data_IF_977018048049
#
_entry.id   IF_977018048049
#
_cell.length_a   1.000
_cell.length_b   1.000
_cell.length_c   1.000
_cell.angle_alpha   90.00
_cell.angle_beta   90.00
_cell.angle_gamma   90.00
#
_symmetry.space_group_name_H-M   'P 1'
#
loop_
_entity.id
_entity.type
_entity.pdbx_description
1 polymer ?
#
# COMPACT_ATOMS: atom_id res chain seq x y z
N UNK A 1 -36.33 -73.07 -17.98
CA UNK A 1 -35.58 -72.21 -17.36
C UNK A 1 -34.64 -71.53 -18.04
N UNK A 2 -33.97 -71.87 -19.74
CA UNK A 2 -33.07 -71.28 -20.03
C UNK A 2 -33.37 -69.69 -20.93
N UNK A 3 -34.33 -69.76 -21.14
CA UNK A 3 -34.94 -68.11 -21.34
C UNK A 3 -34.90 -67.01 -21.03
N UNK A 4 -34.28 -67.08 -19.84
CA UNK A 4 -33.81 -65.97 -18.87
C UNK A 4 -32.43 -65.41 -18.86
N UNK A 5 -31.53 -66.43 -18.93
CA UNK A 5 -29.59 -65.99 -19.04
C UNK A 5 -29.79 -65.75 -20.60
N UNK A 6 -30.12 -65.87 -21.52
CA UNK A 6 -29.61 -65.67 -22.82
C UNK A 6 -30.15 -64.06 -23.22
N UNK A 7 -31.48 -63.74 -22.62
CA UNK A 7 -32.05 -61.98 -22.65
C UNK A 7 -30.86 -60.81 -21.71
N UNK A 8 -30.09 -61.94 -20.50
CA UNK A 8 -29.55 -61.08 -20.21
C UNK A 8 -27.98 -61.15 -20.53
N UNK A 9 -27.75 -62.03 -21.12
CA UNK A 9 -26.49 -62.14 -21.51
C UNK A 9 -26.50 -61.46 -22.93
N UNK A 10 -27.47 -60.98 -23.24
CA UNK A 10 -27.35 -60.45 -24.49
C UNK A 10 -27.86 -59.02 -24.34
N UNK A 11 -28.41 -58.39 -23.22
CA UNK A 11 -28.66 -56.95 -22.45
C UNK A 11 -26.99 -56.45 -22.09
N UNK A 12 -26.23 -57.79 -21.39
CA UNK A 12 -25.19 -57.41 -21.18
C UNK A 12 -23.64 -56.79 -21.55
N UNK A 13 -23.93 -57.54 -23.11
CA UNK A 13 -23.35 -57.49 -24.44
C UNK A 13 -23.30 -56.13 -25.38
N UNK A 14 -24.80 -55.45 -25.29
CA UNK A 14 -25.10 -54.70 -25.95
C UNK A 14 -24.84 -53.43 -24.92
N UNK A 15 -24.84 -53.36 -23.86
CA UNK A 15 -24.17 -52.19 -22.99
C UNK A 15 -22.88 -52.06 -22.55
N UNK A 16 -21.58 -53.05 -23.35
CA UNK A 16 -20.66 -53.25 -23.01
C UNK A 16 -20.41 -52.55 -24.68
N UNK A 17 -20.81 -52.80 -25.79
CA UNK A 17 -20.40 -52.40 -27.03
C UNK A 17 -20.07 -50.74 -27.05
N UNK A 18 -20.90 -50.35 -26.43
CA UNK A 18 -21.00 -48.70 -26.42
C UNK A 18 -20.07 -47.81 -25.49
N UNK A 19 -19.53 -48.67 -24.64
CA UNK A 19 -17.95 -48.16 -23.46
C UNK A 19 -16.64 -47.61 -24.53
N UNK A 20 -17.04 -46.53 -25.21
CA UNK A 20 -16.02 -46.28 -25.59
C UNK A 20 -15.06 -45.34 -24.29
N UNK A 21 -13.44 -46.36 -24.17
CA UNK A 21 -12.48 -45.59 -23.19
C UNK A 21 -11.76 -44.66 -23.92
N UNK A 22 -11.19 -43.75 -23.50
CA UNK A 22 -9.99 -43.01 -23.47
C UNK A 22 -8.88 -43.92 -23.65
N UNK A 23 -7.81 -43.78 -24.56
CA UNK A 23 -6.63 -44.10 -24.92
C UNK A 23 -5.81 -43.63 -23.62
N UNK A 24 -4.90 -44.42 -23.23
CA UNK A 24 -3.78 -44.20 -22.48
C UNK A 24 -2.96 -42.55 -22.34
N UNK A 25 -3.20 -42.16 -23.33
CA UNK A 25 -2.74 -40.99 -24.22
C UNK A 25 -3.40 -39.92 -23.72
N UNK A 26 -4.41 -40.20 -23.92
CA UNK A 26 -5.95 -38.87 -23.41
C UNK A 26 -5.67 -39.10 -22.19
N UNK A 27 -6.15 -40.18 -21.62
CA UNK A 27 -5.99 -40.46 -20.04
C UNK A 27 -4.86 -39.48 -18.64
N UNK A 28 -3.61 -40.13 -19.81
CA UNK A 28 -2.12 -39.11 -18.93
C UNK A 28 -2.15 -37.74 -19.53
N UNK A 29 -2.78 -37.16 -20.83
CA UNK A 29 -3.16 -35.76 -21.23
C UNK A 29 -4.16 -35.03 -20.19
N UNK A 30 -5.06 -35.76 -19.95
CA UNK A 30 -6.20 -35.37 -18.87
C UNK A 30 -5.49 -35.66 -17.38
N UNK A 31 -4.58 -36.43 -16.96
CA UNK A 31 -3.59 -36.37 -15.30
C UNK A 31 -2.60 -35.04 -15.51
N UNK A 32 -1.89 -34.77 -16.71
CA UNK A 32 -1.06 -33.85 -16.31
C UNK A 32 -1.85 -32.29 -16.48
N UNK A 33 -2.83 -31.98 -17.30
CA UNK A 33 -3.59 -31.28 -17.14
C UNK A 33 -3.80 -31.14 -15.98
N UNK A 34 -4.88 -31.53 -14.91
CA UNK A 34 -5.15 -31.80 -13.65
C UNK A 34 -4.06 -31.58 -12.11
N UNK A 35 -2.86 -31.87 -12.86
CA UNK A 35 -1.93 -31.64 -12.62
C UNK A 35 -1.46 -30.74 -12.42
N UNK A 36 -1.41 -29.88 -13.48
CA UNK A 36 -0.71 -27.86 -14.12
C UNK A 36 -2.04 -27.70 -13.38
N UNK A 37 -3.42 -27.46 -13.43
CA UNK A 37 -4.49 -26.69 -12.33
C UNK A 37 -3.78 -26.94 -11.10
N UNK A 38 -3.51 -27.80 -10.50
CA UNK A 38 -3.62 -27.81 -8.83
C UNK A 38 -1.96 -27.37 -8.54
N UNK A 39 -1.12 -27.32 -9.68
CA UNK A 39 0.03 -26.89 -9.29
C UNK A 39 -0.14 -25.23 -9.83
N UNK A 40 -0.88 -24.75 -10.60
CA UNK A 40 -0.91 -23.28 -10.96
C UNK A 40 -1.73 -22.44 -9.75
N UNK A 41 -3.11 -23.35 -8.81
CA UNK A 41 -3.88 -22.84 -8.49
C UNK A 41 -2.75 -22.46 -6.39
N UNK A 42 -1.76 -23.73 -6.59
CA UNK A 42 -1.09 -23.43 -5.47
C UNK A 42 0.11 -22.52 -5.33
N UNK A 43 0.50 -22.29 -6.91
CA UNK A 43 1.44 -20.98 -7.25
C UNK A 43 0.23 -19.59 -6.90
N UNK A 44 -0.57 -19.44 -7.45
CA UNK A 44 -1.34 -18.37 -6.94
C UNK A 44 -1.94 -17.87 -5.68
N UNK A 45 -2.19 -19.14 -4.87
CA UNK A 45 -2.24 -18.73 -3.81
C UNK A 45 -1.12 -18.18 -2.94
N UNK A 46 -0.02 -19.01 -3.30
CA UNK A 46 1.09 -18.15 -2.72
C UNK A 46 1.31 -16.64 -3.33
N UNK A 47 1.04 -16.44 -4.06
CA UNK A 47 1.67 -15.45 -5.10
C UNK A 47 0.69 -14.25 -4.54
N UNK A 48 -0.61 -14.29 -3.98
CA UNK A 48 -1.55 -14.12 -3.35
C UNK A 48 -1.25 -13.24 -1.77
N UNK A 49 -0.72 -14.31 -1.44
CA UNK A 49 -0.24 -14.60 0.32
C UNK A 49 1.02 -13.13 0.06
N UNK A 50 2.28 -13.37 -0.79
CA UNK A 50 2.57 -12.34 -0.97
C UNK A 50 2.70 -10.98 -1.25
N UNK A 51 1.41 -10.91 -2.11
CA UNK A 51 0.70 -9.46 -2.78
C UNK A 51 -0.08 -9.14 -1.25
N UNK A 52 -0.97 -9.65 -0.50
CA UNK A 52 -1.25 -9.25 0.78
C UNK A 52 0.08 -8.78 1.60
N UNK A 53 1.21 -9.28 1.80
CA UNK A 53 2.04 -9.19 2.70
C UNK A 53 2.91 -7.82 2.44
N UNK A 54 3.21 -7.45 1.35
CA UNK A 54 3.21 -6.35 0.09
C UNK A 54 2.32 -4.66 0.74
N UNK A 55 1.20 -5.44 0.63
CA UNK A 55 0.02 -4.38 0.93
C UNK A 55 0.10 -4.11 1.95
N UNK A 56 0.47 -4.39 3.15
CA UNK A 56 0.50 -4.61 4.61
C UNK A 56 2.08 -3.39 5.21
N UNK A 57 2.78 -3.95 3.78
CA UNK A 57 3.95 -2.97 3.93
C UNK A 57 3.81 -1.51 3.47
N UNK A 58 2.94 -1.41 2.35
CA UNK A 58 2.58 -0.52 1.98
C UNK A 58 1.44 0.00 2.79
N UNK A 59 0.63 -0.16 3.29
CA UNK A 59 -0.70 0.61 4.23
C UNK A 59 0.54 1.09 5.59
N UNK A 60 1.61 0.61 6.00
CA UNK A 60 2.14 1.02 7.09
C UNK A 60 3.32 2.35 6.69
N UNK A 61 3.80 2.21 5.20
CA UNK A 61 4.34 3.43 4.38
C UNK A 61 3.09 4.70 4.66
N UNK A 62 2.60 4.61 4.50
CA UNK A 62 1.38 5.26 4.20
C UNK A 62 1.46 6.18 5.25
N UNK A 63 1.01 4.97 6.18
CA UNK A 63 0.45 5.89 7.91
C UNK A 63 1.77 6.48 8.24
N UNK A 64 3.03 5.45 8.37
CA UNK A 64 4.19 6.97 8.80
C UNK A 64 4.21 8.10 7.98
N UNK A 65 4.33 8.40 6.18
CA UNK A 65 4.05 9.54 6.00
C UNK A 65 3.09 10.25 5.73
N UNK A 66 1.87 9.91 6.38
CA UNK A 66 0.66 10.89 7.19
C UNK A 66 1.30 11.44 8.02
N UNK A 67 1.89 10.24 8.82
CA UNK A 67 2.55 11.23 10.37
C UNK A 67 3.63 12.90 10.37
N UNK A 68 4.41 11.98 9.20
CA UNK A 68 5.52 12.96 9.02
C UNK A 68 4.82 14.40 8.51
N UNK A 69 4.37 14.00 7.99
CA UNK A 69 3.44 15.20 6.93
C UNK A 69 2.61 16.28 8.44
N UNK A 70 1.74 15.37 9.16
CA UNK A 70 1.25 16.32 10.46
C UNK A 70 2.72 16.72 11.40
N UNK A 71 3.40 15.82 11.74
CA UNK A 71 4.34 16.40 12.62
C UNK A 71 5.17 17.66 11.82
N UNK A 72 5.25 17.53 10.67
CA UNK A 72 6.21 18.69 10.14
C UNK A 72 5.36 20.31 9.63
N UNK A 73 3.96 19.83 9.78
CA UNK A 73 2.45 21.11 9.71
C UNK A 73 2.79 21.63 11.29
N UNK A 74 2.80 20.55 12.36
CA UNK A 74 3.27 21.04 13.69
C UNK A 74 4.28 22.01 13.89
N UNK A 75 5.69 21.48 13.72
CA UNK A 75 6.63 22.56 13.21
C UNK A 75 6.80 23.48 12.81
N UNK A 76 5.91 23.70 11.32
CA UNK A 76 6.10 25.00 10.93
C UNK A 76 5.36 25.99 11.90
N UNK A 77 3.74 25.41 12.34
CA UNK A 77 3.09 26.17 13.46
C UNK A 77 4.22 26.19 14.87
N UNK A 78 4.40 25.82 15.55
CA UNK A 78 5.40 25.99 16.51
C UNK A 78 6.75 27.23 16.02
N UNK A 79 7.14 27.24 14.62
CA UNK A 79 8.10 28.07 14.20
C UNK A 79 7.38 29.49 13.88
N UNK A 80 5.85 29.57 13.58
CA UNK A 80 4.97 30.65 13.14
C UNK A 80 5.45 31.24 15.01
N UNK A 81 4.80 30.53 15.43
CA UNK A 81 4.42 30.67 17.38
C UNK A 81 5.69 31.82 17.95
N UNK A 82 6.74 30.89 17.66
CA UNK A 82 7.99 31.10 18.34
C UNK A 82 7.80 32.58 17.44
N UNK A 83 8.26 33.09 16.43
CA UNK A 83 8.35 33.82 15.57
C UNK A 83 7.65 35.34 16.17
N UNK A 84 6.12 35.40 16.10
CA UNK A 84 5.32 35.66 17.07
C UNK A 84 5.64 36.20 18.24
N UNK A 85 5.98 35.16 18.86
CA UNK A 85 6.25 35.33 20.46
C UNK A 85 7.55 36.22 20.57
N UNK A 86 8.32 36.47 19.49
CA UNK A 86 9.38 37.09 19.67
C UNK A 86 9.21 38.28 19.12
N UNK A 87 8.90 38.90 18.51
CA UNK A 87 8.38 39.73 18.07
C UNK A 87 7.37 40.94 18.68
N UNK A 88 6.68 40.02 19.37
CA UNK A 88 5.61 40.56 20.63
C UNK A 88 6.85 41.22 21.80
N UNK A 89 7.92 40.46 21.70
CA UNK A 89 8.37 40.60 22.80
C UNK A 89 9.54 41.56 22.47
N UNK A 90 10.53 41.67 21.58
CA UNK A 90 11.35 42.77 20.99
C UNK A 90 11.09 43.50 19.98
N UNK A 91 9.95 43.47 19.74
CA UNK A 91 9.64 44.38 18.65
C UNK A 91 10.23 43.87 17.29
N UNK A 92 9.62 44.48 16.42
CA UNK A 92 9.95 43.91 14.48
C UNK A 92 11.81 44.47 14.54
N UNK A 93 12.30 43.16 14.35
CA UNK A 93 13.26 42.79 13.90
C UNK A 93 14.37 41.95 13.52
N UNK A 94 15.49 41.47 13.22
CA UNK A 94 15.97 40.19 12.81
C UNK A 94 16.88 39.51 13.81
N UNK A 95 16.14 38.16 14.47
CA UNK A 95 16.65 37.12 15.23
C UNK A 95 17.88 36.21 14.06
N UNK A 96 18.96 36.14 14.78
CA UNK A 96 19.84 34.90 14.27
C UNK A 96 19.33 34.03 15.31
N UNK A 97 18.68 33.28 14.90
CA UNK A 97 18.36 31.55 15.78
C UNK A 97 19.94 30.80 15.96
N UNK A 98 21.02 31.05 15.20
CA UNK A 98 22.26 30.37 15.07
C UNK A 98 22.98 31.29 16.76
N UNK A 99 22.84 32.31 16.49
CA UNK A 99 24.23 33.43 17.57
C UNK A 99 22.95 33.81 18.60
N UNK A 100 21.84 33.86 18.62
CA UNK A 100 20.92 34.41 19.71
C UNK A 100 20.70 36.23 19.31
N UNK A 101 21.28 36.40 18.71
CA UNK A 101 21.29 37.76 18.54
C UNK A 101 19.83 38.62 17.89
N UNK A 102 19.62 39.53 18.67
CA UNK A 102 18.57 40.45 17.81
C UNK A 102 18.80 41.45 17.67
N UNK A 103 18.59 42.01 16.31
CA UNK A 103 18.69 43.40 15.81
C UNK A 103 17.71 44.21 15.72
N UNK A 104 16.79 45.16 16.21
CA UNK A 104 16.00 45.77 16.36
C UNK A 104 15.76 46.25 14.58
N UNK A 105 14.81 46.19 14.04
CA UNK A 105 14.46 47.17 12.99
C UNK A 105 14.73 48.75 13.13
N UNK A 106 15.12 49.84 12.17
CA UNK A 106 14.87 51.31 12.73
C UNK A 106 13.58 51.31 13.35
N UNK A 107 13.17 52.04 14.40
CA UNK A 107 11.43 52.41 14.65
C UNK A 107 11.75 53.68 13.50
N UNK A 108 10.62 54.04 12.89
CA UNK A 108 10.48 55.33 12.21
C UNK A 108 10.23 56.84 13.34
N UNK A 109 9.91 56.68 14.69
CA UNK A 109 10.19 56.88 15.73
C UNK A 109 10.87 58.28 16.16
N UNK A 110 11.73 58.01 15.99
CA UNK A 110 13.64 58.86 16.45
C UNK A 110 14.10 60.20 15.11
N UNK A 111 13.42 59.90 14.21
CA UNK A 111 13.96 61.08 13.38
C UNK A 111 12.97 62.17 13.59
N UNK A 112 12.70 62.87 14.10
CA UNK A 112 11.62 64.17 14.71
C UNK A 112 12.56 64.90 15.13
N UNK A 113 13.34 64.59 15.59
CA UNK A 113 13.79 65.43 16.93
C UNK A 113 15.39 66.23 17.07
N UNK A 114 15.56 65.48 16.50
CA UNK A 114 17.22 66.54 16.09
C UNK A 114 16.93 67.64 14.68
N UNK A 115 16.18 67.49 14.24
CA UNK A 115 16.33 68.34 13.14
C UNK A 115 15.81 70.06 13.48
N UNK A 116 15.64 70.41 14.71
CA UNK A 116 15.55 72.01 15.39
C UNK A 116 17.14 72.23 16.47
N UNK A 117 18.14 72.38 15.84
CA UNK A 117 18.53 73.32 16.35
C UNK A 117 20.01 73.10 15.31
N UNK A 118 20.08 74.57 14.74
CA UNK A 118 21.74 74.95 14.27
C UNK A 118 21.47 75.63 12.66
#
# INVERSE_FOLDING_TARGET
MAVTEESNLAKKVEEKESEIKFSDEELQSLRSLQEGYQEKSAQFGQLKVQKLLVQQQLDALDATEIQMESDYSELQKKEQDIVKSLNEKYGPGNLDPATGVFTPAPTTAQVTETSETT
#
